data_IF_415797796692
#
_entry.id   IF_415797796692
#
_cell.length_a   1.000
_cell.length_b   1.000
_cell.length_c   1.000
_cell.angle_alpha   90.00
_cell.angle_beta   90.00
_cell.angle_gamma   90.00
#
_symmetry.space_group_name_H-M   'P 1'
#
loop_
_entity.id
_entity.type
_entity.pdbx_description
1 polymer ?
#
# COMPACT_ATOMS: atom_id res chain seq x y z
N UNK A 1 16.74 -9.11 0.11
CA UNK A 1 16.00 -9.85 0.74
C UNK A 1 14.91 -8.91 0.98
N UNK A 2 13.55 -9.47 0.80
CA UNK A 2 12.42 -8.57 0.48
C UNK A 2 11.43 -8.37 1.73
N UNK A 3 11.51 -6.94 1.88
CA UNK A 3 11.13 -6.30 3.46
C UNK A 3 9.46 -6.89 3.45
N UNK A 4 9.48 -7.41 4.58
CA UNK A 4 7.72 -7.85 5.00
C UNK A 4 7.15 -6.56 5.30
N UNK A 5 5.83 -7.02 4.13
CA UNK A 5 5.06 -5.70 4.39
C UNK A 5 4.28 -6.12 5.39
N UNK A 6 3.65 -4.96 5.99
CA UNK A 6 2.99 -4.67 6.80
C UNK A 6 2.17 -3.67 6.65
N UNK A 7 0.42 -4.31 6.27
CA UNK A 7 -0.72 -3.09 6.13
C UNK A 7 -1.09 -3.08 7.55
N UNK A 8 -1.28 -1.81 7.87
CA UNK A 8 -1.86 -1.31 9.16
C UNK A 8 -3.56 -1.51 9.50
N UNK A 9 -4.12 -0.89 10.41
CA UNK A 9 -5.50 -1.10 10.86
C UNK A 9 -5.94 -0.32 10.29
N UNK A 10 -5.20 0.97 9.99
CA UNK A 10 -6.18 1.92 9.38
C UNK A 10 -5.81 1.49 8.11
N UNK A 11 -4.82 1.11 7.20
CA UNK A 11 -5.14 1.26 5.87
C UNK A 11 -5.98 0.22 5.49
N UNK A 12 -6.30 -1.40 6.10
CA UNK A 12 -7.42 -2.50 6.20
C UNK A 12 -8.88 -1.58 6.41
N UNK A 13 -9.04 -0.82 7.09
CA UNK A 13 -10.19 0.25 7.42
C UNK A 13 -10.34 0.52 6.43
N UNK A 14 -9.59 1.17 5.60
CA UNK A 14 -9.62 2.17 4.02
C UNK A 14 -10.38 1.28 2.94
N UNK A 15 -9.97 -0.12 3.27
CA UNK A 15 -10.82 -0.85 2.05
C UNK A 15 -12.15 -1.14 2.26
N UNK A 16 -12.81 -0.59 3.30
CA UNK A 16 -14.11 -0.68 3.34
C UNK A 16 -14.94 0.36 2.59
N UNK A 17 -13.85 1.43 2.79
CA UNK A 17 -14.64 2.95 2.27
C UNK A 17 -14.98 2.63 0.44
N UNK A 18 -16.02 3.06 0.10
CA UNK A 18 -16.18 3.10 -1.17
C UNK A 18 -15.38 3.63 -2.59
N UNK A 19 -14.85 4.42 -1.81
CA UNK A 19 -13.51 5.16 -2.91
C UNK A 19 -12.29 4.25 -3.22
N UNK A 20 -12.18 3.15 -1.99
CA UNK A 20 -11.50 1.93 -2.36
C UNK A 20 -11.82 0.86 -2.73
N UNK A 21 -12.61 0.86 -3.46
CA UNK A 21 -13.81 -0.59 -3.88
C UNK A 21 -13.07 -1.10 -4.82
N UNK A 22 -12.67 -2.99 -4.78
CA UNK A 22 -12.10 -3.50 -5.72
C UNK A 22 -10.69 -3.86 -5.55
N UNK A 23 -10.14 -2.78 -3.93
CA UNK A 23 -8.78 -2.69 -4.12
C UNK A 23 -8.88 -4.01 -2.94
N UNK A 24 -7.70 -4.98 -3.09
CA UNK A 24 -7.48 -6.21 -2.15
C UNK A 24 -5.95 -5.57 -1.40
N UNK A 25 -6.04 -6.45 0.03
CA UNK A 25 -5.24 -6.29 0.62
C UNK A 25 -3.90 -7.21 -0.29
N UNK A 26 -4.08 -7.84 -1.09
CA UNK A 26 -3.14 -8.44 -2.30
C UNK A 26 -2.31 -7.39 -3.15
N UNK A 27 -3.19 -6.59 -3.69
CA UNK A 27 -3.32 -5.46 -4.50
C UNK A 27 -2.20 -4.87 -3.96
N UNK A 28 -2.13 -4.14 -2.57
CA UNK A 28 -1.37 -3.43 -1.61
C UNK A 28 -0.22 -4.06 -1.67
N UNK A 29 -0.04 -5.76 -1.02
CA UNK A 29 1.40 -6.00 -0.83
C UNK A 29 2.08 -6.03 -2.33
N UNK A 30 1.53 -6.23 -3.25
CA UNK A 30 2.40 -6.14 -4.59
C UNK A 30 2.78 -5.31 -4.77
N UNK A 31 1.48 -4.01 -4.61
CA UNK A 31 2.68 -2.58 -4.40
C UNK A 31 3.70 -2.31 -4.00
N UNK A 32 3.18 -2.43 -2.49
CA UNK A 32 4.37 -2.30 -1.19
C UNK A 32 6.05 -2.74 -1.69
N UNK A 33 5.70 -4.35 -1.97
CA UNK A 33 6.81 -4.78 -2.58
C UNK A 33 7.54 -5.05 -3.78
N UNK A 34 6.54 -4.00 -4.92
CA UNK A 34 7.47 -3.41 -5.80
C UNK A 34 8.55 -2.30 -5.91
N UNK A 35 8.07 -1.76 -4.62
CA UNK A 35 9.19 -0.33 -4.39
C UNK A 35 10.18 -0.87 -4.53
N UNK A 36 11.16 -0.11 -5.14
CA UNK A 36 12.45 -0.87 -4.67
C UNK A 36 12.99 0.55 -3.72
N UNK A 37 13.98 0.08 -2.75
CA UNK A 37 15.15 0.49 -2.10
C UNK A 37 14.35 1.16 -0.57
N UNK A 38 14.77 1.69 0.29
CA UNK A 38 14.70 2.06 1.33
C UNK A 38 13.92 3.00 1.45
N UNK A 39 13.00 3.24 2.40
CA UNK A 39 11.55 4.14 2.41
C UNK A 39 11.78 5.15 3.65
N UNK A 40 12.63 5.74 4.17
CA UNK A 40 12.88 6.21 5.73
C UNK A 40 11.90 7.05 6.10
N UNK A 41 10.98 7.76 5.49
CA UNK A 41 10.26 8.70 5.46
C UNK A 41 8.57 8.43 5.02
N UNK A 42 7.28 8.92 5.88
CA UNK A 42 6.06 8.75 5.03
C UNK A 42 6.23 8.94 3.54
N UNK A 43 5.94 8.13 2.55
CA UNK A 43 6.46 8.69 1.06
C UNK A 43 5.13 8.10 0.43
N UNK A 44 4.25 8.83 -0.29
CA UNK A 44 3.64 8.63 -1.32
C UNK A 44 3.72 8.13 -2.60
N UNK A 45 3.47 7.16 -2.87
CA UNK A 45 4.08 6.15 -4.29
C UNK A 45 2.65 6.40 -5.41
N UNK A 46 2.28 6.89 -6.33
CA UNK A 46 1.58 7.06 -6.99
C UNK A 46 1.21 5.96 -8.14
N UNK A 47 -0.18 5.76 -8.50
CA UNK A 47 -0.28 5.20 -10.09
C UNK A 47 -0.04 3.63 -10.42
N UNK A 48 -0.35 2.88 -8.70
CA UNK A 48 -0.35 1.47 -8.78
C UNK A 48 -1.91 0.97 -9.53
N UNK A 49 -1.66 -0.25 -9.80
CA UNK A 49 -3.25 -0.56 -10.18
C UNK A 49 -3.22 -1.95 -9.69
N UNK A 50 -4.70 -2.30 -9.29
CA UNK A 50 -5.27 -3.60 -8.37
C UNK A 50 -5.80 -4.21 -9.83
N UNK A 51 -5.78 -5.78 -9.36
CA UNK A 51 -5.95 -6.48 -9.95
C UNK A 51 -7.54 -6.40 -11.28
N UNK A 52 -8.20 -5.36 -10.77
CA UNK A 52 -9.66 -4.71 -10.92
C UNK A 52 -9.49 -3.74 -11.98
N UNK A 53 -8.39 -3.44 -12.43
CA UNK A 53 -7.74 -1.97 -13.15
C UNK A 53 -8.27 -0.87 -12.66
N UNK A 54 -8.60 -0.67 -11.26
CA UNK A 54 -8.62 0.23 -10.25
C UNK A 54 -7.63 0.49 -9.70
N UNK A 55 -7.01 2.48 -10.33
CA UNK A 55 -5.94 2.53 -10.04
C UNK A 55 -5.99 3.35 -8.62
N UNK A 56 -4.56 3.33 -8.07
CA UNK A 56 -4.82 3.45 -6.37
C UNK A 56 -3.36 4.17 -6.16
N UNK A 57 -3.09 4.71 -4.85
CA UNK A 57 -1.75 5.06 -4.53
C UNK A 57 -1.76 4.45 -3.29
N UNK A 58 -0.22 4.12 -2.56
CA UNK A 58 0.08 3.96 -1.40
C UNK A 58 0.80 4.78 -0.54
N UNK A 59 0.48 5.39 0.87
CA UNK A 59 1.90 6.06 1.46
C UNK A 59 2.71 4.79 2.31
N UNK A 60 3.75 4.70 2.39
CA UNK A 60 4.36 3.54 2.66
C UNK A 60 5.82 4.21 3.64
N UNK A 61 6.40 3.35 4.68
CA UNK A 61 7.64 4.02 5.21
C UNK A 61 8.23 2.63 5.71
N UNK A 62 9.74 2.60 5.52
CA UNK A 62 9.83 1.12 5.87
C UNK A 62 10.14 1.43 7.88
N UNK A 63 10.07 0.48 8.51
CA UNK A 63 10.49 0.21 9.87
C UNK A 63 11.41 -1.01 9.97
N UNK A 64 11.85 -0.72 11.67
CA UNK A 64 12.74 -2.33 11.72
C UNK A 64 11.91 -3.74 11.51
N UNK A 65 10.91 -3.80 11.13
CA UNK A 65 9.87 -4.97 11.01
C UNK A 65 9.47 -5.39 9.88
N UNK A 66 9.96 -3.98 9.12
CA UNK A 66 9.68 -4.21 7.46
C UNK A 66 8.60 -3.07 6.79
N UNK A 67 8.41 -3.14 5.29
CA UNK A 67 7.38 -2.14 5.18
C UNK A 67 6.03 -1.52 5.25
N UNK A 68 6.20 -0.60 6.30
CA UNK A 68 4.88 -0.33 7.05
C UNK A 68 3.50 0.26 6.06
N UNK A 69 2.47 0.06 5.54
CA UNK A 69 1.56 0.54 4.18
C UNK A 69 0.32 1.67 5.21
N UNK A 70 0.89 2.70 5.72
CA UNK A 70 -0.14 3.68 6.50
C UNK A 70 -1.35 3.57 5.77
N UNK A 71 -1.67 3.84 4.67
CA UNK A 71 -2.79 4.31 4.31
C UNK A 71 -2.68 4.11 2.38
N UNK A 72 -4.27 3.67 1.98
CA UNK A 72 -4.51 3.68 0.82
C UNK A 72 -5.66 4.74 0.26
N UNK A 73 -4.78 5.52 -1.14
CA UNK A 73 -5.82 6.32 -1.47
C UNK A 73 -6.16 5.81 -2.88
N UNK A 74 -7.30 5.47 -3.27
CA UNK A 74 -7.89 5.11 -4.59
C UNK A 74 -8.58 6.30 -4.94
N UNK A 75 -8.70 6.38 -6.53
CA UNK A 75 -9.05 6.92 -7.00
C UNK A 75 -10.70 7.02 -7.48
#
# INVERSE_FOLDING_TARGET
>A
MDSKVIVTEHARKRLKDFRQDKITTTDIMLAASSIPGRIPTATRFRGFFAKSGRMFDIVAKDIPSGRLVITIIGK
#
